data_IF_481829529350
#
_entry.id   IF_481829529350
#
_cell.length_a   1.000
_cell.length_b   1.000
_cell.length_c   1.000
_cell.angle_alpha   90.00
_cell.angle_beta   90.00
_cell.angle_gamma   90.00
#
_symmetry.space_group_name_H-M   'P 1'
#
loop_
_entity.id
_entity.type
_entity.pdbx_description
1 polymer ?
#
# COMPACT_ATOMS: atom_id res chain seq x y z
N UNK A 1 1.73 15.35 -5.43
CA UNK A 1 2.47 14.11 -6.44
C UNK A 1 3.61 13.74 -6.40
N UNK A 2 4.36 12.43 -6.38
CA UNK A 2 5.63 11.89 -7.11
C UNK A 2 5.41 11.20 -8.14
N UNK A 3 6.76 10.82 -9.14
CA UNK A 3 6.35 10.36 -10.38
C UNK A 3 7.48 10.00 -10.98
N UNK A 4 7.54 8.76 -11.47
CA UNK A 4 8.96 8.06 -12.16
C UNK A 4 8.62 8.52 -13.47
N UNK A 5 9.92 7.64 -14.14
CA UNK A 5 9.23 7.74 -15.86
C UNK A 5 7.72 6.81 -16.38
N UNK A 6 7.99 5.77 -15.40
CA UNK A 6 6.22 4.75 -16.01
C UNK A 6 5.58 4.62 -14.69
N UNK A 7 5.67 5.85 -13.45
CA UNK A 7 4.36 5.23 -12.51
C UNK A 7 4.17 6.60 -11.78
N UNK A 8 3.32 6.91 -11.57
CA UNK A 8 2.48 8.06 -10.18
C UNK A 8 2.55 7.60 -8.94
N UNK A 9 2.99 7.63 -8.04
CA UNK A 9 3.17 7.59 -6.82
C UNK A 9 2.28 8.45 -5.97
N UNK A 10 0.72 7.47 -5.26
CA UNK A 10 -0.14 8.50 -5.01
C UNK A 10 -0.41 8.26 -3.56
N UNK A 11 -0.55 9.01 -2.93
CA UNK A 11 -1.24 8.69 -1.41
C UNK A 11 -2.42 7.53 -1.29
N UNK A 12 -2.56 6.78 -0.35
CA UNK A 12 -3.47 5.43 -0.58
C UNK A 12 -4.75 6.67 -0.80
N UNK A 13 -5.68 5.72 -1.33
CA UNK A 13 -7.40 6.82 -1.29
C UNK A 13 -8.20 5.53 -1.50
N UNK A 14 -9.12 5.67 -0.88
CA UNK A 14 -10.86 4.78 -0.96
C UNK A 14 -11.50 5.01 -2.13
N UNK A 15 -11.27 5.10 -3.09
CA UNK A 15 -11.32 5.37 -4.78
C UNK A 15 -10.27 3.99 -5.58
N UNK A 16 -9.45 3.93 -4.67
CA UNK A 16 -8.79 2.45 -5.33
C UNK A 16 -9.16 1.76 -4.24
N UNK A 17 -9.98 1.31 -3.54
CA UNK A 17 -10.54 0.23 -2.79
C UNK A 17 -10.55 -0.89 -3.38
N UNK A 18 -10.80 -1.82 -4.17
CA UNK A 18 -10.98 -2.74 -5.00
C UNK A 18 -10.00 -3.13 -5.47
N UNK A 19 -9.01 -2.45 -6.26
CA UNK A 19 -7.34 -2.59 -6.17
C UNK A 19 -6.89 -2.90 -5.41
N UNK A 20 -6.58 -2.30 -4.21
CA UNK A 20 -5.70 -2.57 -3.06
C UNK A 20 -6.53 -3.81 -2.46
N UNK A 21 -7.72 -3.82 -2.16
CA UNK A 21 -8.07 -5.42 -1.93
C UNK A 21 -7.89 -6.59 -2.74
N UNK A 22 -7.42 -6.12 -3.95
CA UNK A 22 -7.50 -7.47 -4.78
C UNK A 22 -5.69 -7.83 -4.78
N UNK A 23 -4.87 -6.25 -4.50
CA UNK A 23 -3.53 -6.42 -4.36
C UNK A 23 -3.45 -7.35 -2.92
N UNK A 24 -4.32 -7.21 -1.66
CA UNK A 24 -3.66 -7.34 -0.53
C UNK A 24 -4.34 -9.22 -0.46
N UNK A 25 -5.34 -9.36 -1.36
CA UNK A 25 -5.79 -10.88 -1.31
C UNK A 25 -5.02 -11.93 -2.29
N UNK A 26 -4.38 -11.46 -3.25
CA UNK A 26 -3.58 -11.92 -4.17
C UNK A 26 -2.41 -13.33 -3.42
N UNK A 27 -3.03 -14.55 -3.82
CA UNK A 27 -2.16 -15.38 -3.11
C UNK A 27 -0.40 -15.70 -3.74
N UNK A 28 -0.15 -15.08 -4.80
CA UNK A 28 1.37 -15.05 -5.22
C UNK A 28 1.85 -13.42 -4.65
N UNK A 29 1.32 -12.46 -4.42
CA UNK A 29 1.77 -11.28 -3.95
C UNK A 29 2.06 -11.16 -2.31
N UNK A 30 1.41 -12.26 -1.36
CA UNK A 30 1.02 -12.65 -0.19
C UNK A 30 1.85 -14.07 0.50
N UNK A 31 2.30 -14.45 -0.08
CA UNK A 31 2.95 -15.61 0.15
C UNK A 31 3.53 -15.89 0.94
N UNK A 32 4.38 -14.73 0.95
CA UNK A 32 5.75 -14.53 2.03
C UNK A 32 5.11 -13.52 3.38
N UNK A 33 3.87 -13.32 3.43
CA UNK A 33 3.71 -11.98 4.07
C UNK A 33 1.81 -12.25 4.38
N UNK A 34 2.04 -13.37 5.56
CA UNK A 34 0.49 -14.20 6.01
C UNK A 34 -0.36 -13.70 6.28
N UNK A 35 -0.13 -12.31 7.25
CA UNK A 35 -0.54 -11.67 7.96
C UNK A 35 -1.07 -9.88 6.84
N UNK A 36 -0.39 -10.31 5.81
CA UNK A 36 -1.08 -9.31 4.85
C UNK A 36 -2.27 -9.04 4.17
N UNK A 37 -2.68 -10.73 4.06
CA UNK A 37 -4.30 -10.65 3.25
C UNK A 37 -5.63 -10.53 3.98
N UNK A 38 -5.61 -9.51 3.38
CA UNK A 38 -7.03 -8.98 3.75
C UNK A 38 -8.36 -9.62 3.64
N UNK A 39 -9.19 -10.13 4.51
CA UNK A 39 -10.19 -11.34 4.37
C UNK A 39 -11.08 -10.93 3.26
N UNK A 40 -11.58 -9.22 4.02
CA UNK A 40 -12.98 -8.77 3.37
C UNK A 40 -12.17 -7.08 2.70
N UNK A 41 -13.64 -6.40 2.20
CA UNK A 41 -12.91 -4.99 2.01
C UNK A 41 -13.18 -4.04 3.14
N UNK A 42 -13.77 -4.48 3.83
CA UNK A 42 -13.79 -3.72 5.39
C UNK A 42 -12.41 -3.74 6.20
N UNK A 43 -11.64 -4.25 5.91
CA UNK A 43 -10.44 -4.39 6.02
C UNK A 43 -9.51 -3.49 5.66
N UNK A 44 -9.70 -4.09 4.66
CA UNK A 44 -8.87 -3.09 3.26
C UNK A 44 -8.99 -1.32 3.67
N UNK A 45 -10.44 -1.13 3.94
CA UNK A 45 -11.51 -0.05 3.69
C UNK A 45 -10.39 0.50 4.91
N UNK A 46 -10.25 -0.03 6.32
CA UNK A 46 -10.01 0.58 7.67
C UNK A 46 -8.22 0.24 7.83
N UNK A 47 -7.36 -0.06 6.84
CA UNK A 47 -5.74 -0.37 6.61
C UNK A 47 -5.75 1.16 5.57
N UNK A 48 -7.04 1.46 5.09
CA UNK A 48 -6.35 3.14 3.66
C UNK A 48 -6.65 3.88 4.53
N UNK A 49 -7.20 3.93 5.73
CA UNK A 49 -7.53 5.14 6.23
C UNK A 49 -6.30 5.66 7.55
N UNK A 50 -5.78 4.08 7.61
CA UNK A 50 -4.47 4.53 9.00
C UNK A 50 -3.50 4.31 7.67
N UNK A 51 -3.40 4.19 6.83
CA UNK A 51 -2.26 4.50 5.92
C UNK A 51 -2.41 6.18 5.56
N UNK A 52 -3.61 6.66 5.36
CA UNK A 52 -4.04 7.84 5.23
C UNK A 52 -3.52 8.99 6.29
N UNK A 53 -3.90 8.19 7.49
CA UNK A 53 -3.61 8.93 8.85
C UNK A 53 -2.14 9.24 9.06
N UNK A 54 -1.28 8.33 8.88
CA UNK A 54 0.26 8.43 8.85
C UNK A 54 0.74 9.53 7.99
N UNK A 55 0.27 9.48 6.97
CA UNK A 55 0.64 10.71 5.93
C UNK A 55 0.25 12.23 6.73
N UNK A 56 -0.81 12.42 7.36
CA UNK A 56 -1.43 13.53 7.59
C UNK A 56 -0.59 13.48 8.88
N UNK A 57 -0.53 12.47 9.86
CA UNK A 57 0.61 12.71 10.95
C UNK A 57 2.22 12.98 10.51
N UNK A 58 2.65 12.58 9.82
CA UNK A 58 4.30 12.51 9.27
C UNK A 58 4.55 13.41 7.91
N UNK A 59 4.01 13.55 7.08
CA UNK A 59 4.27 13.91 5.97
C UNK A 59 5.00 13.05 5.14
N UNK A 60 4.71 11.71 5.10
CA UNK A 60 5.40 10.57 4.45
C UNK A 60 4.38 9.32 5.01
N UNK A 61 4.59 8.14 4.42
CA UNK A 61 3.79 7.18 4.20
C UNK A 61 3.92 6.13 3.21
N UNK A 62 3.21 5.29 2.57
CA UNK A 62 2.80 4.09 1.89
C UNK A 62 2.35 5.03 0.22
N UNK A 63 2.91 4.39 -0.63
CA UNK A 63 2.30 5.13 -1.93
C UNK A 63 1.60 3.87 -2.62
N UNK A 64 0.28 4.10 -3.49
CA UNK A 64 0.27 3.48 -4.32
C UNK A 64 0.89 3.76 -5.59
N UNK A 65 0.73 2.79 -6.28
CA UNK A 65 1.97 2.61 -7.87
C UNK A 65 1.19 2.70 -8.80
N UNK A 66 1.13 3.47 -9.72
CA UNK A 66 0.06 3.94 -10.79
C UNK A 66 0.61 3.63 -12.14
N UNK A 67 0.59 2.72 -13.08
CA UNK A 67 1.23 2.69 -14.29
C UNK A 67 0.64 3.60 -15.28
N UNK A 68 1.80 4.23 -15.77
CA UNK A 68 1.16 5.84 -16.41
C UNK A 68 0.60 5.33 -18.18
N UNK A 69 0.87 4.06 -18.42
CA UNK A 69 0.27 4.10 -19.64
C UNK A 69 -1.08 3.29 -19.71
N UNK A 70 -1.27 2.66 -18.51
CA UNK A 70 -2.60 2.04 -18.29
C UNK A 70 -3.37 2.69 -17.26
N UNK A 71 -3.10 3.53 -16.38
CA UNK A 71 -3.72 3.86 -15.01
C UNK A 71 -3.95 2.78 -14.32
N UNK A 72 -3.57 1.31 -14.56
CA UNK A 72 -3.69 0.45 -13.34
C UNK A 72 -2.85 0.44 -12.24
N UNK A 73 -3.48 -0.03 -11.06
CA UNK A 73 -3.01 0.01 -9.65
C UNK A 73 -1.59 -1.14 -9.76
N UNK A 74 -0.90 -1.01 -9.62
CA UNK A 74 0.75 -2.10 -9.76
C UNK A 74 1.03 -2.80 -8.54
N UNK A 75 1.35 -1.96 -7.88
CA UNK A 75 1.20 -2.27 -6.31
C UNK A 75 1.25 -0.80 -5.10
N UNK A 76 2.38 -1.24 -3.99
CA UNK A 76 2.43 0.03 -2.97
C UNK A 76 3.75 -0.36 -2.30
N UNK A 77 4.42 0.58 -2.09
CA UNK A 77 5.70 0.58 -1.59
C UNK A 77 5.78 2.08 -0.65
N UNK A 78 6.76 2.26 0.07
CA UNK A 78 7.13 3.06 0.88
C UNK A 78 7.08 2.97 2.22
N UNK A 79 7.43 4.21 3.38
CA UNK A 79 8.02 3.74 4.83
C UNK A 79 6.57 4.43 5.64
N UNK A 80 6.59 3.36 6.57
CA UNK A 80 5.53 3.94 7.98
C UNK A 80 6.65 3.46 9.64
N UNK A 81 6.17 4.58 10.23
CA UNK A 81 6.59 4.27 11.35
C UNK A 81 6.20 3.10 12.17
N UNK A 82 6.75 2.33 12.50
CA UNK A 82 5.99 1.12 13.22
C UNK A 82 6.35 1.01 14.95
N UNK A 83 5.58 0.98 15.84
CA UNK A 83 6.07 0.80 17.32
C UNK A 83 6.32 -0.88 17.70
N UNK A 84 7.08 -1.38 18.24
CA UNK A 84 7.47 -3.17 17.88
C UNK A 84 8.04 -2.73 19.83
N UNK A 85 7.84 -3.18 20.77
CA UNK A 85 8.05 -3.49 21.84
C UNK A 85 8.61 -2.16 22.62
N UNK A 86 7.28 -1.39 22.38
CA UNK A 86 7.62 0.40 22.84
C UNK A 86 9.20 0.78 22.22
N UNK A 87 9.52 0.83 21.05
CA UNK A 87 10.07 1.11 20.03
C UNK A 87 9.72 1.68 19.14
N UNK A 88 10.34 2.83 18.58
CA UNK A 88 9.84 2.93 17.05
C UNK A 88 10.46 2.80 16.01
N UNK A 89 10.23 2.07 14.82
CA UNK A 89 11.24 1.67 13.97
C UNK A 89 10.65 1.98 12.56
N UNK A 90 11.23 2.34 11.37
CA UNK A 90 10.87 2.74 10.23
C UNK A 90 10.63 1.54 9.40
N UNK A 91 9.40 1.47 9.23
CA UNK A 91 9.27 0.02 8.56
C UNK A 91 8.99 -0.13 6.96
N UNK A 92 9.64 -0.66 5.84
CA UNK A 92 9.95 -0.78 4.68
C UNK A 92 8.60 -1.46 3.91
N UNK A 93 7.67 -0.83 3.16
CA UNK A 93 7.11 -1.43 2.54
C UNK A 93 7.03 -2.02 1.66
N UNK A 94 6.91 -3.26 0.76
CA UNK A 94 7.16 -3.45 -0.53
C UNK A 94 5.83 -4.53 -1.20
N UNK A 95 5.30 -4.10 -2.36
CA UNK A 95 4.40 -5.16 -2.60
C UNK A 95 3.59 -4.92 -4.16
N UNK A 96 3.83 -5.90 -5.16
CA UNK A 96 3.53 -5.80 -6.34
C UNK A 96 2.87 -6.84 -6.77
N UNK A 97 1.49 -6.57 -7.79
CA UNK A 97 1.03 -7.45 -8.22
C UNK A 97 1.87 -8.82 -9.44
N UNK A 98 1.99 -9.78 -9.11
CA UNK A 98 2.70 -10.79 -9.79
C UNK A 98 3.34 -10.43 -11.30
N UNK A 99 2.50 -9.56 -12.39
CA UNK A 99 2.54 -9.25 -13.61
C UNK A 99 3.58 -8.47 -13.39
N UNK A 100 3.79 -7.94 -12.17
CA UNK A 100 4.82 -6.52 -12.58
C UNK A 100 6.18 -7.18 -11.78
#
# INVERSE_FOLDING_TARGET
>A
MLETDRLYLLKPDIEHLDALFQLHTNNESTKYTPKGIHENKDITKGFIKGWRRHWEENDFGYFMLIAKDTGELVGMSGFEYRNINYQLFLNLYYRLFPKY
#
